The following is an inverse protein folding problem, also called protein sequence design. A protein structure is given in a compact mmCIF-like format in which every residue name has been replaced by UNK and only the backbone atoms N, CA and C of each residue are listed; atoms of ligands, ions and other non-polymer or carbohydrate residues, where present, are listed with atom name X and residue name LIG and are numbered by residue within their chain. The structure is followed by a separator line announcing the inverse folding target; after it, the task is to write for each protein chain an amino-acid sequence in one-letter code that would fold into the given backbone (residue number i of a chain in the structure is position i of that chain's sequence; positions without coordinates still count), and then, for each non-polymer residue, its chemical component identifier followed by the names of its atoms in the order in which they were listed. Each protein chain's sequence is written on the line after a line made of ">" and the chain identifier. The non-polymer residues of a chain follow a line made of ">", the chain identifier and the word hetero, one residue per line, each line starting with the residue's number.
data_IF_615780842451
#
_entry.id   IF_615780842451
#
_cell.length_a   1.000
_cell.length_b   1.000
_cell.length_c   1.000
_cell.angle_alpha   90.00
_cell.angle_beta   90.00
_cell.angle_gamma   90.00
#
_symmetry.space_group_name_H-M   'P 1'
#
loop_
_entity.id
_entity.type
_entity.pdbx_description
1 polymer ?
#
# COMPACT_ATOMS: atom_id res chain seq x y z
N UNK A 1 17.40 10.89 -3.49
CA UNK A 1 17.18 11.05 -2.50
C UNK A 1 17.90 9.49 -0.97
N UNK A 2 17.53 8.97 -2.13
CA UNK A 2 18.26 7.24 -0.94
C UNK A 2 20.02 8.27 -0.05
N UNK A 3 20.46 8.78 -1.06
CA UNK A 3 21.57 9.12 -0.31
C UNK A 3 21.63 10.47 0.90
N UNK A 4 20.31 11.27 0.59
CA UNK A 4 20.00 12.49 1.60
C UNK A 4 19.50 11.28 3.09
N UNK A 5 18.44 10.41 3.03
CA UNK A 5 17.95 9.73 3.72
C UNK A 5 18.84 8.87 4.87
N UNK A 6 20.30 8.61 4.51
CA UNK A 6 20.97 7.83 5.23
C UNK A 6 22.25 8.54 5.49
N UNK A 7 22.18 10.18 5.74
CA UNK A 7 22.77 10.76 6.37
C UNK A 7 22.66 12.02 7.11
N UNK A 8 20.91 12.00 7.06
CA UNK A 8 20.45 12.87 8.38
C UNK A 8 19.72 12.44 9.22
N UNK A 9 19.07 10.76 8.80
CA UNK A 9 18.22 9.95 9.77
C UNK A 9 18.33 8.50 9.85
N UNK A 10 20.18 8.39 10.20
CA UNK A 10 20.17 7.03 10.65
C UNK A 10 19.82 6.32 11.08
N UNK A 11 18.68 6.45 12.54
CA UNK A 11 18.19 5.40 13.52
C UNK A 11 17.03 5.03 12.88
N UNK A 12 16.31 5.80 12.02
CA UNK A 12 15.03 5.69 11.15
C UNK A 12 15.23 4.52 10.01
N UNK A 13 16.45 5.01 9.32
CA UNK A 13 16.93 4.10 8.37
C UNK A 13 17.05 3.06 8.70
N UNK A 14 17.47 2.60 9.48
CA UNK A 14 18.25 1.11 10.57
C UNK A 14 16.51 0.85 11.22
N UNK A 15 15.29 1.41 11.81
CA UNK A 15 14.48 0.97 11.98
C UNK A 15 13.76 0.18 10.79
N UNK A 16 13.43 1.12 9.73
CA UNK A 16 12.80 0.83 7.94
C UNK A 16 13.58 -0.57 8.01
N UNK A 17 14.93 -0.94 7.81
CA UNK A 17 15.88 -1.61 7.34
C UNK A 17 15.45 -2.82 7.96
N UNK A 18 15.31 -3.18 9.22
CA UNK A 18 15.23 -3.87 10.41
C UNK A 18 13.31 -4.34 10.18
N UNK A 19 12.59 -3.81 9.03
CA UNK A 19 11.16 -4.49 8.64
C UNK A 19 10.54 -5.83 9.13
N UNK A 20 9.84 -6.06 9.15
CA UNK A 20 9.36 -7.64 10.14
C UNK A 20 9.46 -9.20 9.30
N UNK A 21 10.48 -8.87 8.48
CA UNK A 21 10.86 -10.01 7.66
C UNK A 21 11.52 -10.86 8.91
N UNK A 22 12.05 -12.24 8.61
CA UNK A 22 12.46 -13.22 9.60
C UNK A 22 14.06 -12.39 10.29
N UNK A 23 13.89 -11.56 10.98
CA UNK A 23 15.19 -10.78 11.46
C UNK A 23 15.88 -11.91 12.54
N UNK A 24 16.75 -12.22 12.40
CA UNK A 24 17.38 -13.41 13.56
C UNK A 24 17.92 -11.89 15.00
N UNK A 25 17.23 -12.15 15.53
CA UNK A 25 17.55 -11.13 17.11
C UNK A 25 17.90 -11.73 18.17
N UNK A 26 19.36 -11.40 18.49
CA UNK A 26 20.31 -11.69 19.71
C UNK A 26 20.23 -10.51 20.27
N UNK A 27 19.84 -10.89 21.86
CA UNK A 27 20.00 -10.24 23.16
C UNK A 27 21.82 -9.77 23.35
N UNK A 28 21.90 -8.71 23.59
CA UNK A 28 23.33 -8.76 23.98
C UNK A 28 23.56 -8.77 25.62
N UNK A 29 24.77 -8.86 26.40
CA UNK A 29 24.87 -8.78 27.62
C UNK A 29 23.91 -7.70 28.76
N UNK A 30 23.78 -6.73 28.07
CA UNK A 30 23.51 -5.71 28.88
C UNK A 30 22.14 -5.33 28.10
N UNK A 31 21.10 -6.44 27.51
CA UNK A 31 19.77 -6.30 27.69
C UNK A 31 19.52 -6.10 26.13
N UNK A 32 19.89 -5.26 25.47
CA UNK A 32 20.20 -4.59 24.11
C UNK A 32 19.89 -5.59 22.91
N UNK A 33 18.72 -5.46 22.19
CA UNK A 33 18.54 -6.04 21.05
C UNK A 33 19.29 -5.43 20.07
N UNK A 34 20.26 -6.29 19.24
CA UNK A 34 21.19 -6.74 17.96
C UNK A 34 20.07 -7.79 17.08
N UNK A 35 20.11 -6.78 16.02
CA UNK A 35 20.17 -7.46 14.38
C UNK A 35 20.99 -8.26 14.03
N UNK A 36 20.79 -9.79 13.31
CA UNK A 36 21.62 -10.38 13.02
C UNK A 36 21.47 -9.60 11.04
N UNK A 37 23.28 -10.07 10.61
CA UNK A 37 23.20 -10.08 9.03
C UNK A 37 22.02 -10.67 8.47
N UNK A 38 21.81 -10.96 7.43
CA UNK A 38 20.83 -12.05 6.61
C UNK A 38 21.40 -13.22 6.30
N UNK A 39 21.00 -14.18 7.07
CA UNK A 39 21.77 -15.68 6.35
C UNK A 39 21.71 -16.29 5.27
N UNK A 40 20.74 -15.63 4.62
CA UNK A 40 20.14 -16.63 3.47
C UNK A 40 19.51 -15.34 2.50
N UNK A 41 19.80 -15.98 1.09
CA UNK A 41 19.62 -15.33 -0.04
C UNK A 41 18.12 -14.55 -0.54
N UNK A 42 16.99 -15.17 0.18
CA UNK A 42 15.98 -15.09 0.26
C UNK A 42 16.05 -14.14 1.14
N UNK A 43 16.39 -14.01 2.56
CA UNK A 43 16.26 -13.13 3.60
C UNK A 43 16.88 -11.61 2.59
N UNK A 44 17.96 -11.46 1.86
CA UNK A 44 18.38 -10.47 1.61
C UNK A 44 17.29 -9.99 0.31
N UNK A 45 16.91 -10.69 -0.39
CA UNK A 45 15.78 -10.03 -0.91
C UNK A 45 14.58 -9.92 -0.70
N UNK A 46 13.92 -10.22 -0.09
CA UNK A 46 12.90 -9.87 0.90
C UNK A 46 13.44 -8.19 1.58
N UNK A 47 13.89 -8.01 2.37
CA UNK A 47 14.67 -7.30 3.20
C UNK A 47 14.84 -6.23 1.48
N UNK A 48 15.37 -6.34 0.29
CA UNK A 48 15.71 -5.33 -0.62
C UNK A 48 13.97 -4.58 -0.98
N UNK A 49 13.13 -5.73 -1.43
CA UNK A 49 11.82 -5.27 -1.83
C UNK A 49 10.76 -4.77 -0.79
N UNK A 50 11.33 -5.10 0.41
CA UNK A 50 10.52 -3.99 1.49
C UNK A 50 11.12 -2.65 1.75
N UNK A 51 12.21 -2.64 1.87
CA UNK A 51 13.46 -1.15 1.58
C UNK A 51 12.77 -0.44 0.22
N UNK A 52 12.53 -1.12 -0.92
CA UNK A 52 11.56 -0.47 -1.98
C UNK A 52 10.27 -0.06 -1.99
N UNK A 53 9.71 -1.15 -1.13
CA UNK A 53 8.44 -0.49 -1.04
C UNK A 53 8.27 0.74 -0.39
N UNK A 54 8.79 0.54 0.81
CA UNK A 54 8.72 1.67 2.13
C UNK A 54 9.34 3.21 0.92
N UNK A 55 10.50 3.00 0.41
CA UNK A 55 11.09 3.86 -0.03
C UNK A 55 9.74 4.76 -1.37
N UNK A 56 9.12 3.56 -1.95
CA UNK A 56 8.06 4.51 -2.90
C UNK A 56 7.09 4.87 -2.01
N UNK A 57 6.40 4.60 -0.64
CA UNK A 57 5.72 4.53 -0.18
C UNK A 57 5.57 6.36 0.54
N UNK A 58 7.28 6.31 0.97
CA UNK A 58 7.62 7.62 1.44
C UNK A 58 7.80 8.86 0.53
N UNK A 59 8.29 8.18 -0.58
CA UNK A 59 8.06 9.04 -2.13
C UNK A 59 6.39 9.83 -2.42
N UNK A 60 5.22 9.29 -1.68
CA UNK A 60 3.66 9.34 -1.89
C UNK A 60 3.48 10.30 -1.18
N UNK A 61 4.16 10.64 -0.42
CA UNK A 61 3.71 10.99 1.47
C UNK A 61 4.08 12.59 0.81
N UNK A 62 2.64 13.84 1.70
CA UNK A 62 3.60 15.29 1.30
C UNK A 62 4.56 15.54 2.78
N UNK A 63 5.54 16.27 2.34
CA UNK A 63 6.89 16.42 3.06
C UNK A 63 6.42 16.83 4.49
N UNK A 64 5.25 17.35 4.76
CA UNK A 64 4.36 18.50 5.95
C UNK A 64 3.80 17.30 6.61
N UNK A 65 3.68 16.16 6.00
CA UNK A 65 3.23 15.09 6.86
C UNK A 65 4.78 13.94 7.32
N UNK A 66 5.42 13.79 6.90
CA UNK A 66 6.23 13.33 7.10
C UNK A 66 6.90 13.81 8.45
N UNK A 67 7.12 14.50 9.06
CA UNK A 67 7.45 15.18 10.02
C UNK A 67 7.21 14.71 11.09
N UNK A 68 5.80 14.51 11.14
CA UNK A 68 4.96 13.76 12.48
C UNK A 68 5.48 12.19 12.32
N UNK A 69 5.18 11.50 11.20
CA UNK A 69 5.98 9.93 11.29
C UNK A 69 7.97 9.62 11.83
N UNK A 70 8.35 10.95 11.58
CA UNK A 70 10.00 11.17 11.91
C UNK A 70 10.02 10.96 13.44
N UNK A 71 9.12 11.18 14.21
CA UNK A 71 8.68 11.70 15.67
C UNK A 71 8.83 10.14 16.59
N UNK A 72 8.13 9.24 15.17
CA UNK A 72 7.89 7.70 15.92
C UNK A 72 9.22 6.99 16.20
N UNK A 73 8.99 6.18 17.74
CA UNK A 73 10.46 5.25 17.56
C UNK A 73 10.25 3.78 17.38
N UNK A 74 8.73 3.72 16.47
CA UNK A 74 8.95 2.33 16.10
C UNK A 74 7.91 2.11 14.74
N UNK A 75 8.73 1.44 13.98
CA UNK A 75 8.36 0.89 12.44
C UNK A 75 6.83 0.54 12.24
N UNK A 76 6.57 0.11 13.23
CA UNK A 76 5.03 -0.48 13.45
C UNK A 76 4.03 0.57 13.85
N UNK A 77 4.75 1.81 14.62
CA UNK A 77 3.93 2.70 14.62
C UNK A 77 3.66 3.66 13.50
N UNK A 78 4.99 3.87 12.87
CA UNK A 78 4.83 4.30 11.47
C UNK A 78 3.88 3.74 10.97
N UNK A 79 4.11 2.45 10.53
CA UNK A 79 3.08 1.82 9.67
C UNK A 79 1.49 2.11 10.10
N UNK A 80 1.21 1.97 11.12
CA UNK A 80 -0.19 2.17 11.69
C UNK A 80 -0.47 3.25 11.48
N UNK A 81 -0.07 4.57 11.93
CA UNK A 81 -0.24 5.85 12.05
C UNK A 81 -0.19 6.10 10.21
N UNK A 82 0.31 5.26 9.49
CA UNK A 82 0.05 5.59 7.85
C UNK A 82 -1.05 5.48 7.17
N UNK A 83 -1.69 4.15 7.90
CA UNK A 83 -2.37 3.14 7.36
C UNK A 83 -3.98 3.59 8.16
N UNK A 84 -3.84 4.62 9.44
CA UNK A 84 -4.69 5.35 9.94
C UNK A 84 -5.01 6.23 9.35
N UNK A 85 -3.68 7.25 9.10
CA UNK A 85 -4.63 8.31 8.16
C UNK A 85 -4.67 8.28 6.39
N UNK A 86 -4.32 7.33 5.76
CA UNK A 86 -4.37 7.16 4.58
C UNK A 86 -4.64 6.31 4.01
N UNK A 87 -5.31 5.03 5.13
CA UNK A 87 -5.33 3.50 4.67
C UNK A 87 -7.06 3.87 4.22
N UNK A 88 -7.57 5.06 4.10
CA UNK A 88 -8.94 5.64 4.77
C UNK A 88 -9.42 4.87 5.76
N UNK A 89 -10.69 5.36 6.18
CA UNK A 89 -11.26 5.03 7.54
C UNK A 89 -11.97 4.26 6.98
N UNK A 90 -12.74 3.16 8.00
CA UNK A 90 -13.29 1.93 7.70
C UNK A 90 -15.26 2.82 6.69
N UNK A 91 -15.84 3.87 7.28
CA UNK A 91 -16.62 4.41 6.61
C UNK A 91 -15.98 5.16 5.49
N UNK A 92 -14.85 5.68 5.32
CA UNK A 92 -15.00 6.07 3.66
C UNK A 92 -14.69 5.10 2.98
N UNK A 93 -13.95 4.45 3.34
CA UNK A 93 -13.69 2.93 2.76
C UNK A 93 -15.27 2.25 1.76
N UNK A 94 -16.23 1.69 2.69
CA UNK A 94 -17.57 2.16 2.68
C UNK A 94 -18.15 2.56 2.13
N UNK A 95 -18.54 3.94 1.87
CA UNK A 95 -18.84 4.91 0.93
C UNK A 95 -17.92 4.91 -0.35
N UNK A 96 -16.82 4.53 -0.44
CA UNK A 96 -16.39 4.45 -1.73
C UNK A 96 -16.43 3.05 -2.44
N UNK A 97 -16.87 2.10 -1.64
CA UNK A 97 -17.62 0.83 -2.21
C UNK A 97 -18.81 0.64 -2.87
N UNK A 98 -19.53 1.77 -1.40
CA UNK A 98 -20.99 2.05 -2.07
C UNK A 98 -21.15 3.04 -3.48
N UNK A 99 -20.30 3.62 -3.89
CA UNK A 99 -20.24 4.49 -4.70
C UNK A 99 -19.98 3.53 -5.84
N UNK A 100 -18.93 2.95 -5.56
CA UNK A 100 -18.24 1.84 -6.93
C UNK A 100 -19.61 1.05 -7.39
N UNK A 101 -20.36 0.70 -6.59
CA UNK A 101 -21.64 -0.48 -6.38
C UNK A 101 -22.37 0.32 -7.17
N UNK A 102 -22.98 1.89 -6.93
CA UNK A 102 -23.96 2.18 -7.42
C UNK A 102 -23.34 2.58 -8.86
N UNK A 103 -21.90 3.03 -9.49
CA UNK A 103 -21.86 3.39 -10.89
C UNK A 103 -21.68 1.64 -11.46
N UNK A 104 -21.40 0.71 -11.47
CA UNK A 104 -21.38 -0.71 -11.57
C UNK A 104 -22.90 -0.95 -12.15
N UNK A 105 -24.03 -0.87 -10.90
CA UNK A 105 -25.65 -1.13 -11.42
C UNK A 105 -25.87 0.09 -12.31
N UNK A 106 -25.58 1.59 -12.10
CA UNK A 106 -26.26 2.30 -13.59
C UNK A 106 -24.98 2.55 -14.89
N UNK A 107 -24.09 1.25 -14.95
CA UNK A 107 -23.56 1.49 -15.90
C UNK A 107 -24.32 1.37 -17.19
N UNK A 108 -24.28 2.02 -18.06
CA UNK A 108 -24.98 2.20 -19.34
C UNK A 108 -23.98 2.55 -20.80
N UNK A 109 -24.67 2.72 -21.66
CA UNK A 109 -24.08 2.87 -22.91
C UNK A 109 -24.59 3.93 -23.05
N UNK A 110 -23.51 5.09 -23.64
CA UNK A 110 -24.54 6.28 -24.32
C UNK A 110 -23.91 5.83 -26.05
N UNK A 111 -25.29 6.07 -27.12
CA UNK A 111 -24.98 5.52 -28.14
C UNK A 111 -24.02 5.99 -29.08
N UNK A 112 -23.74 7.58 -29.07
CA UNK A 112 -22.02 8.27 -29.29
C UNK A 112 -20.46 7.40 -28.61
N UNK A 113 -20.43 6.46 -27.77
CA UNK A 113 -19.86 5.43 -27.15
C UNK A 113 -19.29 4.72 -28.06
N UNK A 114 -18.08 4.68 -28.76
CA UNK A 114 -17.66 3.46 -29.16
C UNK A 114 -17.06 2.35 -28.50
N UNK A 115 -17.17 1.25 -28.87
CA UNK A 115 -16.86 -0.14 -28.04
C UNK A 115 -15.48 -0.29 -27.08
N UNK A 116 -14.86 -0.06 -27.86
CA UNK A 116 -13.20 0.15 -27.29
C UNK A 116 -13.29 1.35 -25.71
N UNK A 117 -14.08 2.83 -25.87
CA UNK A 117 -14.07 3.47 -24.88
C UNK A 117 -15.14 3.18 -23.48
N UNK A 118 -15.76 2.07 -24.05
CA UNK A 118 -16.89 1.38 -23.20
C UNK A 118 -16.22 0.23 -22.64
N UNK A 119 -15.41 -0.69 -23.50
CA UNK A 119 -14.70 -1.55 -22.63
C UNK A 119 -13.60 -0.82 -21.33
N UNK A 120 -12.69 0.05 -22.04
CA UNK A 120 -11.62 0.91 -21.22
C UNK A 120 -12.37 1.09 -19.72
N UNK A 121 -13.92 1.92 -19.89
CA UNK A 121 -13.90 2.19 -18.33
C UNK A 121 -14.68 0.83 -17.67
N UNK A 122 -15.19 -0.15 -19.08
CA UNK A 122 -16.04 -1.10 -17.80
C UNK A 122 -14.49 -1.94 -16.89
N UNK A 123 -13.32 -2.25 -18.03
CA UNK A 123 -12.49 -2.32 -16.97
C UNK A 123 -12.02 -1.85 -16.17
N UNK A 124 -11.84 -1.00 -16.05
CA UNK A 124 -11.32 0.23 -15.05
C UNK A 124 -12.29 -0.08 -13.93
N UNK A 125 -13.42 -0.06 -14.05
CA UNK A 125 -14.30 -0.32 -12.56
C UNK A 125 -14.43 -1.49 -12.27
N UNK A 126 -14.17 -2.49 -13.05
CA UNK A 126 -13.97 -3.39 -12.57
C UNK A 126 -12.51 -4.25 -11.84
N UNK A 127 -11.72 -3.52 -11.97
CA UNK A 127 -10.56 -3.33 -11.31
C UNK A 127 -10.62 -2.47 -10.22
N UNK A 128 -11.03 -1.65 -10.08
CA UNK A 128 -11.65 -0.59 -8.82
C UNK A 128 -12.50 -1.77 -8.13
N UNK A 129 -13.23 -1.98 -8.02
CA UNK A 129 -14.06 -3.13 -7.58
C UNK A 129 -13.39 -4.04 -6.87
N UNK A 130 -12.27 -4.63 -7.25
CA UNK A 130 -11.29 -5.88 -7.21
C UNK A 130 -10.61 -5.61 -6.06
N UNK A 131 -9.72 -4.31 -6.08
CA UNK A 131 -8.90 -3.42 -5.37
C UNK A 131 -9.57 -3.50 -4.02
N UNK A 132 -10.69 -3.34 -4.05
CA UNK A 132 -11.30 -2.94 -3.25
C UNK A 132 -12.36 -4.03 -2.11
N UNK A 133 -12.49 -5.00 -2.70
CA UNK A 133 -13.02 -6.31 -2.32
C UNK A 133 -14.43 -6.40 -2.41
N UNK A 134 -14.34 -5.52 -3.81
CA UNK A 134 -15.80 -5.54 -3.82
C UNK A 134 -16.14 -6.44 -5.47
N UNK A 135 -15.20 -6.85 -5.63
CA UNK A 135 -15.38 -7.82 -7.05
C UNK A 135 -16.30 -8.48 -7.27
N UNK A 136 -17.04 -8.13 -8.66
CA UNK A 136 -18.22 -9.35 -9.19
C UNK A 136 -18.00 -10.31 -10.26
N UNK A 137 -19.02 -11.19 -10.25
CA UNK A 137 -18.65 -12.67 -10.73
C UNK A 137 -18.68 -12.32 -12.45
N UNK A 138 -17.88 -12.73 -13.03
CA UNK A 138 -17.84 -12.82 -14.42
C UNK A 138 -18.97 -12.83 -15.44
N UNK A 139 -20.06 -13.56 -14.77
CA UNK A 139 -21.40 -13.73 -15.05
C UNK A 139 -22.03 -12.70 -14.94
N UNK A 140 -21.89 -11.79 -13.61
CA UNK A 140 -22.69 -10.20 -13.71
C UNK A 140 -22.17 -9.65 -14.15
N UNK A 141 -20.45 -9.56 -14.31
CA UNK A 141 -20.13 -8.32 -15.39
C UNK A 141 -20.80 -8.64 -16.85
N UNK A 142 -20.40 -9.84 -17.27
CA UNK A 142 -20.95 -9.87 -18.97
C UNK A 142 -22.47 -9.62 -19.45
N UNK A 143 -23.11 -10.03 -18.04
CA UNK A 143 -24.18 -9.57 -18.03
C UNK A 143 -24.73 -8.28 -18.08
N UNK A 144 -24.19 -7.40 -17.13
CA UNK A 144 -24.01 -5.62 -17.04
C UNK A 144 -23.78 -5.40 -18.51
N UNK A 145 -22.13 -5.81 -18.75
CA UNK A 145 -21.63 -5.26 -20.45
C UNK A 145 -22.24 -5.22 -21.50
N UNK A 146 -23.27 -6.22 -21.14
CA UNK A 146 -24.11 -6.73 -22.82
C UNK A 146 -25.32 -5.91 -22.71
N UNK A 147 -25.84 -5.01 -21.44
CA UNK A 147 -27.15 -4.24 -21.40
C UNK A 147 -26.75 -3.19 -22.19
#
# INVERSE_FOLDING_TARGET
>A
MEHYLSHTDYPIWQVLQNGNGPVSITTDTNGMIKVLPPKTAKEVVAREREKKSWTTLLMALPEDHLAKFYKMADAKEIRESIKSRFGGNDESMKMHNYLLKQQFEGFSVSISEGLHKRYDRFQTLLSQLEIHGAGVSHEDANQKFLR
#
